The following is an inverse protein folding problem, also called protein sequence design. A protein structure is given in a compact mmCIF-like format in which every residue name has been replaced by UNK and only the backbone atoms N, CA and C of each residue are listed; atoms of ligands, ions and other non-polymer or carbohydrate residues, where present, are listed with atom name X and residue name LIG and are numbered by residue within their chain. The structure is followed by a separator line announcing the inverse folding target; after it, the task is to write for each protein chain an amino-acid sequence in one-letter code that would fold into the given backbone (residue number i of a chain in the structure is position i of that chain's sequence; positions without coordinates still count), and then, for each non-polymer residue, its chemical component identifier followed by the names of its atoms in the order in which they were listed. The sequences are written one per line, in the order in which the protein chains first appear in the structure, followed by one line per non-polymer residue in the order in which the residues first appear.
data_IF_123900027671
#
_entry.id   IF_123900027671
#
_cell.length_a   1.000
_cell.length_b   1.000
_cell.length_c   1.000
_cell.angle_alpha   90.00
_cell.angle_beta   90.00
_cell.angle_gamma   90.00
#
_symmetry.space_group_name_H-M   'P 1'
#
loop_
_entity.id
_entity.type
_entity.pdbx_description
1 polymer ?
#
# COMPACT_ATOMS: atom_id res chain seq x y z
N UNK A 1 -1.89 -2.94 -41.94
CA UNK A 1 -1.88 -1.96 -41.06
C UNK A 1 -1.20 -2.50 -39.72
N UNK A 2 -0.32 -2.11 -39.19
CA UNK A 2 0.11 -2.42 -37.50
C UNK A 2 -0.70 -2.51 -36.89
N UNK A 3 -1.78 -3.27 -36.25
CA UNK A 3 -2.47 -2.79 -34.98
C UNK A 3 -1.82 -3.18 -33.97
N UNK A 4 -1.22 -2.05 -32.95
CA UNK A 4 -0.11 -2.15 -31.90
C UNK A 4 -1.38 -2.38 -30.48
N UNK A 5 -1.19 -3.70 -29.85
CA UNK A 5 -1.88 -3.51 -29.15
C UNK A 5 -1.26 -2.84 -27.70
N UNK A 6 -1.91 -1.37 -27.31
CA UNK A 6 -1.42 -0.66 -26.01
C UNK A 6 -2.13 -1.68 -24.80
N UNK A 7 -1.12 -1.97 -24.32
CA UNK A 7 -1.48 -2.43 -22.88
C UNK A 7 -1.66 -1.83 -22.47
N UNK A 8 -2.57 -1.80 -21.41
CA UNK A 8 -3.59 -0.26 -21.07
C UNK A 8 -4.50 -0.96 -20.29
N UNK A 9 -4.96 -0.63 -18.62
CA UNK A 9 -6.19 -0.33 -17.97
C UNK A 9 -7.30 0.21 -18.74
N UNK A 10 -8.50 0.08 -18.87
CA UNK A 10 -9.43 0.81 -19.81
C UNK A 10 -9.87 1.26 -18.02
N UNK A 11 -9.53 3.22 -18.33
CA UNK A 11 -10.23 3.23 -16.93
C UNK A 11 -11.26 3.53 -17.35
N UNK A 12 -12.50 3.56 -16.65
CA UNK A 12 -13.83 3.09 -16.46
C UNK A 12 -14.05 4.65 -15.45
N UNK A 13 -13.53 5.31 -15.34
CA UNK A 13 -13.90 6.01 -13.86
C UNK A 13 -14.79 6.19 -12.57
N UNK A 14 -14.53 4.19 -12.61
CA UNK A 14 -15.30 3.76 -11.37
C UNK A 14 -14.55 4.16 -9.82
N UNK A 15 -13.47 4.38 -10.18
CA UNK A 15 -12.44 4.81 -9.03
C UNK A 15 -12.91 5.84 -8.64
N UNK A 16 -13.08 6.71 -9.48
CA UNK A 16 -13.22 8.14 -9.03
C UNK A 16 -14.39 8.49 -8.58
N UNK A 17 -15.83 7.76 -9.19
CA UNK A 17 -17.03 7.72 -8.68
C UNK A 17 -16.98 6.98 -6.84
N UNK A 18 -16.25 5.94 -7.03
CA UNK A 18 -16.12 5.18 -5.95
C UNK A 18 -15.31 6.31 -5.06
N UNK A 19 -14.51 6.98 -4.75
CA UNK A 19 -13.61 7.61 -3.85
C UNK A 19 -14.94 9.35 -3.95
N UNK A 20 -15.23 9.52 -4.77
CA UNK A 20 -16.59 10.93 -4.70
C UNK A 20 -18.02 10.14 -3.07
N UNK A 21 -17.95 9.10 -3.70
CA UNK A 21 -19.23 8.34 -2.86
C UNK A 21 -18.51 7.93 -1.39
N UNK A 22 -17.31 8.02 -1.45
CA UNK A 22 -16.79 7.59 0.15
C UNK A 22 -16.70 8.92 0.58
N UNK A 23 -16.13 9.83 0.08
CA UNK A 23 -16.00 11.02 1.02
C UNK A 23 -17.35 11.72 1.69
N UNK A 24 -18.63 11.55 0.79
CA UNK A 24 -19.97 11.95 0.81
C UNK A 24 -20.56 11.14 2.15
N UNK A 25 -19.87 9.83 2.22
CA UNK A 25 -20.24 8.90 3.57
C UNK A 25 -19.21 9.51 4.60
N UNK A 26 -18.12 9.83 4.54
CA UNK A 26 -17.09 10.52 5.32
C UNK A 26 -17.90 11.56 5.97
N UNK A 27 -18.01 12.32 5.16
CA UNK A 27 -19.10 13.62 5.54
C UNK A 27 -20.03 13.38 6.32
N UNK A 28 -20.98 12.05 6.57
CA UNK A 28 -22.08 11.99 7.32
C UNK A 28 -21.52 11.16 8.54
N UNK A 29 -20.69 11.48 8.67
CA UNK A 29 -19.60 10.86 10.41
C UNK A 29 -19.56 11.91 11.33
N UNK A 30 -19.34 11.79 12.18
CA UNK A 30 -18.51 12.43 13.02
C UNK A 30 -16.98 12.50 13.24
N UNK A 31 -16.50 14.03 13.37
CA UNK A 31 -15.04 13.54 13.48
C UNK A 31 -14.04 13.19 13.67
N UNK A 32 -14.30 12.23 15.07
CA UNK A 32 -13.90 11.53 16.05
C UNK A 32 -13.72 10.06 14.96
N UNK A 33 -14.87 9.55 14.69
CA UNK A 33 -14.70 8.72 14.14
C UNK A 33 -13.86 8.43 12.71
N UNK A 34 -14.02 9.95 11.73
CA UNK A 34 -13.45 9.75 10.79
C UNK A 34 -12.14 9.65 10.52
N UNK A 35 -11.40 10.58 12.30
CA UNK A 35 -10.02 10.38 12.39
C UNK A 35 -9.72 8.76 12.50
N UNK A 36 -10.36 8.38 13.03
CA UNK A 36 -10.08 6.56 13.14
C UNK A 36 -10.46 5.74 11.72
N UNK A 37 -11.58 5.98 11.05
CA UNK A 37 -11.91 5.23 9.68
C UNK A 37 -10.27 5.79 8.69
N UNK A 38 -9.92 7.32 8.54
CA UNK A 38 -8.69 7.88 8.28
C UNK A 38 -7.13 6.84 8.49
N UNK A 39 -7.45 6.74 9.51
CA UNK A 39 -6.17 6.25 10.32
C UNK A 39 -5.99 5.02 10.41
N UNK A 40 -6.89 4.13 10.09
CA UNK A 40 -7.27 2.54 9.96
C UNK A 40 -6.85 2.22 8.06
N UNK A 41 -7.39 3.09 7.59
CA UNK A 41 -7.08 3.03 6.24
C UNK A 41 -5.65 3.07 5.86
N UNK A 42 -4.93 4.08 6.29
CA UNK A 42 -3.41 4.64 6.08
C UNK A 42 -2.72 3.34 6.90
N UNK A 43 -3.31 2.86 7.69
CA UNK A 43 -2.16 1.51 8.11
C UNK A 43 -2.53 0.09 7.12
N UNK A 44 -3.39 0.28 6.60
CA UNK A 44 -4.37 -1.26 5.87
C UNK A 44 -3.70 -0.16 4.18
N UNK A 45 -3.13 0.56 4.04
CA UNK A 45 -2.19 0.73 2.63
C UNK A 45 -0.82 -0.12 2.37
N UNK A 46 -0.80 -1.03 1.69
CA UNK A 46 0.34 -2.00 1.32
C UNK A 46 1.66 -0.56 1.12
N UNK A 47 2.15 -0.25 1.60
CA UNK A 47 3.66 0.28 1.89
C UNK A 47 4.64 -0.59 0.82
N UNK A 48 5.47 0.07 -0.30
CA UNK A 48 6.44 -0.08 -0.70
C UNK A 48 7.55 -0.94 0.02
N UNK A 49 7.48 -0.28 1.50
CA UNK A 49 9.10 -0.71 2.50
C UNK A 49 7.80 -1.39 3.45
N UNK A 50 8.14 -2.82 3.92
CA UNK A 50 7.92 -4.21 4.68
C UNK A 50 8.63 -3.70 6.01
N UNK A 51 7.76 -2.71 6.82
CA UNK A 51 8.62 -2.70 8.63
C UNK A 51 8.57 -4.07 9.25
N UNK A 52 10.05 -4.34 9.52
CA UNK A 52 10.18 -5.49 10.54
C UNK A 52 10.76 -5.05 11.70
N UNK A 53 10.29 -5.80 12.29
CA UNK A 53 11.26 -5.65 14.10
C UNK A 53 12.76 -5.74 13.89
N UNK A 54 13.29 -5.06 14.93
CA UNK A 54 14.44 -5.16 14.57
C UNK A 54 15.04 -6.90 14.80
N UNK A 55 14.48 -7.64 15.59
CA UNK A 55 14.89 -9.00 15.51
C UNK A 55 14.89 -9.44 13.62
N UNK A 56 13.51 -9.67 13.51
CA UNK A 56 12.98 -9.91 11.92
C UNK A 56 14.28 -9.37 11.16
N UNK A 57 14.18 -8.17 11.04
CA UNK A 57 15.25 -7.44 10.44
C UNK A 57 16.79 -7.77 10.64
N UNK A 58 17.13 -8.48 11.45
CA UNK A 58 18.20 -9.53 11.96
C UNK A 58 18.43 -10.70 11.33
N UNK A 59 17.21 -10.70 11.38
CA UNK A 59 17.22 -12.37 10.91
C UNK A 59 16.93 -12.30 9.41
N UNK A 60 16.51 -11.80 8.60
CA UNK A 60 16.70 -11.32 7.08
C UNK A 60 17.40 -11.10 6.68
N UNK A 61 18.26 -10.22 7.33
CA UNK A 61 19.88 -9.30 7.27
C UNK A 61 20.67 -10.95 6.86
N UNK A 62 20.98 -11.46 7.70
CA UNK A 62 21.65 -13.13 8.24
C UNK A 62 21.01 -14.06 7.34
N UNK A 63 19.81 -13.84 6.45
CA UNK A 63 19.35 -15.35 5.09
C UNK A 63 20.19 -14.50 4.39
N UNK A 64 19.78 -13.15 4.00
CA UNK A 64 20.59 -12.43 2.32
C UNK A 64 21.88 -12.91 2.25
N UNK A 65 22.51 -12.05 3.77
CA UNK A 65 23.64 -11.97 4.15
C UNK A 65 25.06 -12.43 4.89
N UNK A 66 24.30 -13.57 5.64
CA UNK A 66 25.13 -13.89 6.24
C UNK A 66 26.38 -15.06 5.96
N UNK A 67 26.17 -15.08 4.26
CA UNK A 67 27.68 -15.63 3.63
C UNK A 67 28.74 -14.80 3.36
N UNK A 68 28.70 -13.52 3.62
CA UNK A 68 29.35 -12.27 3.87
C UNK A 68 30.27 -12.13 5.66
N UNK A 69 29.53 -12.73 6.26
CA UNK A 69 30.36 -12.66 7.61
C UNK A 69 31.70 -13.55 8.07
N UNK A 70 31.61 -14.41 6.37
CA UNK A 70 32.96 -15.13 7.12
C UNK A 70 34.17 -15.06 6.01
N UNK A 71 33.94 -13.78 5.13
CA UNK A 71 34.86 -13.34 3.98
C UNK A 71 35.91 -12.26 5.22
N UNK A 72 36.42 -11.80 5.90
CA UNK A 72 37.78 -11.73 6.27
C UNK A 72 39.29 -11.55 6.26
#
# INVERSE_FOLDING_TARGET
MQQYYRLGVFDNCSEKWNALVDCLLLKTKKSSEVQEILASREKAKDHIWTFRTPEEASSHWKELYGQLDGME
#
